data_IF_067962451289
#
_entry.id   IF_067962451289
#
_cell.length_a   1.000
_cell.length_b   1.000
_cell.length_c   1.000
_cell.angle_alpha   90.00
_cell.angle_beta   90.00
_cell.angle_gamma   90.00
#
_symmetry.space_group_name_H-M   'P 1'
#
loop_
_entity.id
_entity.type
_entity.pdbx_description
1 polymer ?
#
# COMPACT_ATOMS: atom_id res chain seq x y z
N UNK A 1 -8.92 0.23 -9.70
CA UNK A 1 -7.02 0.03 -9.91
C UNK A 1 -6.97 -0.94 -8.41
N UNK A 2 -6.25 -1.59 -8.66
CA UNK A 2 -5.26 -2.57 -7.66
C UNK A 2 -4.80 -1.78 -6.40
N UNK A 3 -5.17 -2.47 -5.20
CA UNK A 3 -4.63 -1.30 -4.15
C UNK A 3 -4.34 -2.58 -3.58
N UNK A 4 -3.25 -2.53 -2.65
CA UNK A 4 -3.18 -3.53 -1.62
C UNK A 4 -2.73 -2.37 0.26
N UNK A 5 -2.85 -3.56 0.66
CA UNK A 5 -2.92 -2.82 2.23
C UNK A 5 -1.22 -2.36 2.09
N UNK A 6 -1.05 -1.57 3.23
CA UNK A 6 -0.22 -0.47 3.60
C UNK A 6 0.72 0.37 2.34
N UNK A 7 -0.24 0.21 1.31
CA UNK A 7 -0.02 1.02 -0.16
C UNK A 7 0.03 2.31 0.64
N UNK A 8 1.01 3.48 0.05
CA UNK A 8 1.21 4.63 0.57
C UNK A 8 0.58 5.45 -0.50
N UNK A 9 -0.33 6.02 -0.56
CA UNK A 9 -1.04 7.23 -1.14
C UNK A 9 -1.03 9.01 -1.15
N UNK A 10 -0.91 9.56 -2.38
CA UNK A 10 -1.54 11.25 -2.02
C UNK A 10 -2.42 11.57 -2.65
N UNK A 11 -3.62 11.78 -1.71
CA UNK A 11 -4.79 12.26 -2.47
C UNK A 11 -4.69 13.68 -3.01
N UNK A 12 -5.58 14.06 -3.74
CA UNK A 12 -5.85 15.37 -4.47
C UNK A 12 -6.44 16.45 -3.70
N UNK A 13 -7.22 15.95 -2.82
CA UNK A 13 -7.27 16.77 -1.41
C UNK A 13 -6.79 16.79 -0.23
N UNK A 14 -6.09 18.35 0.83
CA UNK A 14 -5.58 17.82 1.90
C UNK A 14 -6.21 17.27 2.61
N UNK A 15 -5.82 16.46 3.51
CA UNK A 15 -6.74 16.32 4.71
C UNK A 15 -6.74 17.51 5.52
N UNK A 16 -7.33 17.57 6.77
CA UNK A 16 -7.47 18.94 7.49
C UNK A 16 -6.57 19.58 7.85
N UNK A 17 -5.62 18.39 8.75
CA UNK A 17 -4.87 18.80 9.15
C UNK A 17 -2.79 19.33 8.39
N UNK A 18 -3.57 19.23 6.75
CA UNK A 18 -2.33 19.66 5.84
C UNK A 18 -1.90 18.67 5.08
N UNK A 19 -1.82 17.23 5.70
CA UNK A 19 -1.12 16.30 4.99
C UNK A 19 -1.92 15.72 3.93
N UNK A 20 -0.92 15.52 3.03
CA UNK A 20 -1.33 15.05 1.77
C UNK A 20 -1.18 13.39 1.44
N UNK A 21 -1.03 12.37 2.56
CA UNK A 21 -0.13 11.41 2.33
C UNK A 21 -0.88 10.32 3.50
N UNK A 22 -1.79 9.24 2.52
CA UNK A 22 -2.42 8.29 3.21
C UNK A 22 -1.70 6.86 3.22
N UNK A 23 -2.27 6.10 4.17
CA UNK A 23 -1.50 4.74 4.13
C UNK A 23 -2.81 3.73 4.58
N UNK A 24 -2.99 2.79 3.18
CA UNK A 24 -4.03 1.97 3.48
C UNK A 24 -4.08 1.19 4.33
N UNK A 25 -4.99 1.19 5.22
CA UNK A 25 -4.97 0.23 6.35
C UNK A 25 -6.59 -0.78 6.10
N UNK A 26 -7.22 -0.68 4.95
CA UNK A 26 -8.40 -1.57 5.27
C UNK A 26 -9.01 -1.88 3.75
N UNK A 27 -9.00 -2.97 2.84
CA UNK A 27 -9.63 -2.94 1.53
C UNK A 27 -10.71 -3.83 1.94
N UNK A 28 -12.00 -3.64 1.23
CA UNK A 28 -12.95 -3.72 1.18
C UNK A 28 -14.17 -3.16 0.07
N UNK A 29 -15.29 -3.24 0.53
CA UNK A 29 -16.16 -1.88 -0.27
C UNK A 29 -16.02 -0.49 -0.20
N UNK A 30 -15.37 -0.29 0.88
CA UNK A 30 -15.24 0.84 1.81
C UNK A 30 -13.70 0.66 1.69
N UNK A 31 -12.73 1.48 1.54
CA UNK A 31 -11.16 1.64 1.65
C UNK A 31 -11.22 2.46 3.09
N UNK A 32 -10.10 2.18 3.76
CA UNK A 32 -9.97 2.60 5.16
C UNK A 32 -8.58 3.63 4.70
N UNK A 33 -8.41 4.59 5.66
CA UNK A 33 -7.11 5.21 4.98
C UNK A 33 -6.76 6.25 6.42
N UNK A 34 -5.29 5.56 6.39
CA UNK A 34 -5.10 6.69 7.59
C UNK A 34 -4.01 7.39 7.17
N UNK A 35 -4.10 9.25 8.07
CA UNK A 35 -3.27 10.24 7.54
C UNK A 35 -1.90 9.71 8.28
N UNK A 36 -1.02 9.86 7.40
CA UNK A 36 0.73 9.70 7.72
C UNK A 36 1.64 10.95 8.62
N UNK A 37 0.14 12.21 8.40
CA UNK A 37 0.51 13.17 9.37
C UNK A 37 0.34 13.14 10.77
N UNK A 38 -0.95 12.71 10.56
CA UNK A 38 -2.12 13.15 12.22
C UNK A 38 -2.41 11.86 12.66
N UNK A 39 -2.34 10.75 12.24
CA UNK A 39 -2.42 9.70 12.19
C UNK A 39 -3.82 9.23 12.29
N UNK A 40 -5.17 10.38 12.11
CA UNK A 40 -5.93 10.08 12.03
C UNK A 40 -7.12 9.47 10.90
N UNK A 41 -7.57 7.91 11.15
CA UNK A 41 -8.56 7.33 10.27
C UNK A 41 -9.80 7.99 9.17
N UNK A 42 -9.65 7.70 7.99
CA UNK A 42 -10.73 7.98 7.67
C UNK A 42 -11.45 6.62 7.16
N UNK A 43 -12.21 6.41 6.79
CA UNK A 43 -13.59 5.32 6.14
C UNK A 43 -14.43 6.07 4.76
N UNK A 44 -13.83 5.30 3.40
CA UNK A 44 -14.76 6.34 2.26
C UNK A 44 -14.75 4.79 1.42
N UNK A 45 -15.94 5.20 0.17
CA UNK A 45 -16.33 4.59 -0.84
C UNK A 45 -15.14 4.26 -1.96
N UNK A 46 -15.06 2.73 -2.16
CA UNK A 46 -13.71 2.78 -3.23
C UNK A 46 -13.85 3.40 -4.02
N UNK A 47 -14.70 3.78 -5.25
CA UNK A 47 -14.74 4.46 -6.17
C UNK A 47 -14.81 6.23 -6.10
N UNK A 48 -14.94 6.68 -5.03
CA UNK A 48 -14.63 7.94 -4.02
C UNK A 48 -12.93 7.82 -3.98
N UNK A 49 -12.13 6.92 -2.78
CA UNK A 49 -11.26 6.74 -3.66
C UNK A 49 -9.96 6.52 -4.20
N UNK A 50 -10.62 5.89 -5.35
CA UNK A 50 -9.98 5.44 -6.60
C UNK A 50 -9.93 6.78 -7.45
N UNK A 51 -10.68 7.54 -7.55
CA UNK A 51 -10.63 9.02 -8.16
C UNK A 51 -10.20 10.35 -7.23
N UNK A 52 -9.95 10.09 -6.16
CA UNK A 52 -9.14 10.73 -5.22
C UNK A 52 -7.72 10.93 -5.25
N UNK A 53 -7.78 9.60 -5.66
CA UNK A 53 -6.05 9.17 -5.68
C UNK A 53 -5.46 10.28 -6.69
N UNK A 54 -4.40 11.22 -6.28
CA UNK A 54 -3.30 11.85 -7.07
C UNK A 54 -2.22 10.76 -7.99
N UNK A 55 -1.39 9.89 -6.69
CA UNK A 55 -0.57 9.14 -7.33
C UNK A 55 -0.47 7.96 -6.28
N UNK A 56 0.17 7.01 -6.52
CA UNK A 56 0.85 6.40 -5.62
C UNK A 56 2.33 7.00 -5.19
N UNK A 57 2.63 6.63 -3.73
CA UNK A 57 3.98 7.44 -2.97
C UNK A 57 4.66 6.24 -3.32
N UNK A 58 4.40 5.03 -2.77
CA UNK A 58 4.68 3.66 -2.07
C UNK A 58 3.68 2.74 -2.20
N UNK A 59 3.85 1.64 -3.32
CA UNK A 59 3.47 0.16 -3.17
C UNK A 59 3.90 -0.66 -1.88
N UNK A 60 3.07 -1.02 -1.24
CA UNK A 60 3.28 -2.49 -0.44
C UNK A 60 3.56 -3.54 -1.16
N UNK A 61 5.22 -3.95 -1.59
CA UNK A 61 5.45 -4.62 -2.86
C UNK A 61 4.61 -6.32 -2.79
N UNK A 62 4.52 -6.87 -3.37
CA UNK A 62 5.72 -7.43 -4.63
C UNK A 62 6.84 -7.64 -3.70
N UNK A 63 6.63 -8.16 -2.39
CA UNK A 63 8.02 -8.55 -1.77
C UNK A 63 9.30 -9.40 -2.91
N UNK A 64 9.75 -8.84 -3.59
CA UNK A 64 10.76 -9.69 -4.53
C UNK A 64 10.69 -10.64 -3.10
N UNK A 65 10.43 -11.93 -3.60
CA UNK A 65 11.18 -13.24 -3.09
C UNK A 65 12.64 -13.18 -3.38
N UNK A 66 13.22 -12.95 -3.08
CA UNK A 66 14.83 -13.68 -3.40
C UNK A 66 14.98 -14.60 -2.49
N UNK A 67 14.48 -16.04 -3.17
CA UNK A 67 14.71 -16.99 -3.32
C UNK A 67 16.20 -17.42 -3.23
N UNK A 68 16.89 -17.44 -2.07
CA UNK A 68 17.94 -17.53 -2.45
C UNK A 68 18.95 -18.94 -3.29
N UNK A 69 19.30 -17.84 -4.16
CA UNK A 69 20.48 -18.52 -4.95
C UNK A 69 21.57 -19.64 -4.13
N UNK A 70 21.18 -21.13 -3.59
CA UNK A 70 22.27 -22.18 -3.43
C UNK A 70 22.27 -22.50 -4.38
N UNK A 71 23.47 -22.97 -5.21
CA UNK A 71 23.61 -23.40 -6.46
C UNK A 71 23.97 -24.93 -6.48
N UNK A 72 24.11 -25.77 -7.43
CA UNK A 72 23.81 -27.21 -7.36
C UNK A 72 25.50 -27.88 -7.17
N UNK A 73 25.15 -28.08 -5.75
CA UNK A 73 26.41 -28.80 -4.80
C UNK A 73 25.70 -30.63 -4.49
N UNK A 74 25.97 -31.24 -5.71
CA UNK A 74 27.28 -32.18 -5.38
C UNK A 74 26.29 -33.56 -4.73
N UNK A 75 25.93 -34.40 -5.76
CA UNK A 75 25.51 -36.13 -5.68
C UNK A 75 26.87 -36.72 -4.73
N UNK A 76 26.33 -37.32 -3.71
CA UNK A 76 27.02 -38.55 -3.10
C UNK A 76 25.65 -39.13 -2.68
N UNK A 77 25.11 -40.15 -3.03
CA UNK A 77 24.84 -42.06 -2.73
C UNK A 77 25.92 -42.51 -1.55
N UNK A 78 25.17 -42.54 -0.53
CA UNK A 78 25.28 -43.81 0.20
C UNK A 78 23.90 -44.07 0.93
#
# INVERSE_FOLDING_TARGET
MEIHLDDVVRLRKPHPCGGYEWRVVRIGADIGIKCLTCGRRVLMPRRKFEKSVKKFVSRAGKGTWQEGAEGPEGQRLW
#
